data_IF_378940310469
#
_entry.id   IF_378940310469
#
_cell.length_a   1.000
_cell.length_b   1.000
_cell.length_c   1.000
_cell.angle_alpha   90.00
_cell.angle_beta   90.00
_cell.angle_gamma   90.00
#
_symmetry.space_group_name_H-M   'P 1'
#
loop_
_entity.id
_entity.type
_entity.pdbx_description
1 polymer ?
#
# COMPACT_ATOMS: atom_id res chain seq x y z
N UNK A 1 -18.80 6.10 -2.93
CA UNK A 1 -17.87 4.80 -1.76
C UNK A 1 -16.38 5.46 -2.89
N UNK A 2 -15.26 4.77 -2.36
CA UNK A 2 -14.08 5.17 -3.17
C UNK A 2 -14.03 4.52 -4.71
N UNK A 3 -13.25 4.79 -5.69
CA UNK A 3 -13.22 4.06 -6.90
C UNK A 3 -11.95 3.16 -6.92
N UNK A 4 -12.30 2.20 -7.30
CA UNK A 4 -11.12 1.13 -8.12
C UNK A 4 -9.80 1.45 -7.96
N UNK A 5 -9.41 2.88 -8.85
CA UNK A 5 -8.11 3.30 -8.78
C UNK A 5 -7.90 3.72 -7.27
N UNK A 6 -8.50 4.19 -6.90
CA UNK A 6 -8.39 4.69 -4.83
C UNK A 6 -7.77 3.73 -4.16
N UNK A 7 -8.71 2.38 -4.62
CA UNK A 7 -7.88 1.46 -3.93
C UNK A 7 -6.81 0.75 -4.37
N UNK A 8 -6.74 0.29 -5.37
CA UNK A 8 -4.88 0.03 -6.22
C UNK A 8 -4.05 1.32 -5.07
N UNK A 9 -4.43 2.97 -5.50
CA UNK A 9 -3.38 3.90 -4.64
C UNK A 9 -3.06 3.52 -3.16
N UNK A 10 -4.12 3.14 -2.80
CA UNK A 10 -3.82 2.58 -1.24
C UNK A 10 -3.19 1.48 -0.91
N UNK A 11 -3.34 0.30 -1.87
CA UNK A 11 -2.27 -0.35 -1.83
C UNK A 11 -1.14 -0.07 -2.23
N UNK A 12 -0.84 0.32 -3.22
CA UNK A 12 0.46 1.00 -3.56
C UNK A 12 1.27 1.99 -2.44
N UNK A 13 0.21 2.74 -1.95
CA UNK A 13 0.91 3.76 -1.13
C UNK A 13 1.35 2.59 0.07
N UNK A 14 0.20 1.80 0.52
CA UNK A 14 0.63 0.54 1.67
C UNK A 14 2.61 -0.02 1.54
N UNK A 15 2.63 -0.05 0.31
CA UNK A 15 3.95 -1.21 -0.21
C UNK A 15 4.78 -0.47 -0.18
N UNK A 16 4.32 1.29 -0.34
CA UNK A 16 5.83 2.00 -0.45
C UNK A 16 5.79 2.53 1.12
N UNK A 17 5.16 3.17 2.01
CA UNK A 17 5.56 3.28 3.07
C UNK A 17 5.99 2.14 4.03
N UNK A 18 5.04 1.14 4.35
CA UNK A 18 5.66 0.12 4.70
C UNK A 18 6.79 -0.71 4.30
N UNK A 19 7.35 -0.93 3.13
CA UNK A 19 8.15 -1.95 2.86
C UNK A 19 9.26 -1.39 2.26
N UNK A 20 9.17 -0.10 1.36
CA UNK A 20 9.71 0.78 0.12
C UNK A 20 9.60 0.56 -0.86
N UNK A 21 8.49 -0.55 -1.62
CA UNK A 21 8.26 -0.93 -2.93
C UNK A 21 7.16 0.08 -3.34
N UNK A 22 8.14 0.65 -4.44
CA UNK A 22 7.27 1.74 -5.03
C UNK A 22 6.59 0.65 -6.20
N UNK A 23 5.04 -0.02 -6.62
CA UNK A 23 4.48 -0.60 -7.21
C UNK A 23 3.77 0.46 -8.02
N UNK A 24 3.31 0.60 -9.31
CA UNK A 24 2.63 1.25 -10.31
C UNK A 24 0.97 0.40 -9.75
N UNK A 25 0.05 1.35 -9.78
CA UNK A 25 -1.06 0.72 -9.69
C UNK A 25 -1.55 -0.21 -10.91
N UNK A 26 -1.13 -0.15 -12.18
CA UNK A 26 -1.54 -0.95 -13.09
C UNK A 26 -0.85 -2.51 -13.04
N UNK A 27 0.28 -2.46 -12.16
CA UNK A 27 0.79 -3.93 -11.75
C UNK A 27 -0.34 -4.71 -10.42
N UNK A 28 -1.22 -3.92 -10.01
CA UNK A 28 -1.95 -4.12 -8.51
C UNK A 28 -3.38 -4.83 -9.67
N UNK A 29 -4.04 -5.82 -9.08
CA UNK A 29 -5.66 -6.69 -9.08
C UNK A 29 -5.74 -6.59 -7.94
N UNK A 30 -6.96 -5.94 -8.08
CA UNK A 30 -7.75 -6.31 -6.82
C UNK A 30 -9.53 -6.95 -7.63
N UNK A 31 -9.38 -8.13 -7.30
CA UNK A 31 -11.26 -8.50 -7.09
C UNK A 31 -11.81 -8.66 -6.07
N UNK A 32 -12.51 -7.80 -6.26
CA UNK A 32 -13.91 -8.07 -4.88
C UNK A 32 -14.99 -8.01 -5.15
N UNK A 33 -15.45 -9.54 -5.81
CA UNK A 33 -17.06 -9.33 -6.10
C UNK A 33 -17.54 -10.36 -5.11
N UNK A 34 -18.81 -10.33 -4.54
CA UNK A 34 -19.72 -11.06 -3.44
C UNK A 34 -20.04 -12.08 -3.51
N UNK A 35 -19.53 -12.95 -5.25
CA UNK A 35 -19.49 -14.42 -5.32
C UNK A 35 -18.14 -14.74 -5.77
N UNK A 36 -17.16 -14.29 -5.53
CA UNK A 36 -15.61 -15.06 -6.30
C UNK A 36 -14.55 -14.39 -4.98
N UNK A 37 -14.00 -15.59 -4.84
CA UNK A 37 -13.02 -15.57 -3.76
C UNK A 37 -12.09 -13.94 -4.19
N UNK A 38 -11.95 -13.18 -2.93
CA UNK A 38 -11.33 -12.00 -3.12
C UNK A 38 -9.62 -11.84 -3.40
N UNK A 39 -9.48 -11.34 -4.59
CA UNK A 39 -8.31 -11.74 -4.74
C UNK A 39 -7.21 -9.89 -4.88
N UNK A 40 -6.34 -9.91 -3.70
CA UNK A 40 -5.23 -9.01 -4.25
C UNK A 40 -3.94 -9.46 -3.96
N UNK A 41 -3.34 -8.79 -5.28
CA UNK A 41 -2.25 -9.50 -5.69
C UNK A 41 -1.59 -8.67 -6.90
N UNK A 42 0.13 -8.30 -6.88
CA UNK A 42 0.60 -7.83 -8.08
C UNK A 42 1.93 -8.29 -8.47
N UNK A 43 2.32 -7.97 -9.54
CA UNK A 43 3.60 -8.64 -10.31
C UNK A 43 4.15 -7.25 -10.35
N UNK A 44 5.66 -7.18 -10.55
CA UNK A 44 6.58 -5.98 -10.66
C UNK A 44 8.00 -6.25 -10.76
N UNK A 45 8.36 -5.53 -11.79
CA UNK A 45 9.99 -5.47 -11.58
C UNK A 45 10.29 -4.08 -10.67
N UNK A 46 11.54 -5.12 -9.93
CA UNK A 46 11.35 -3.31 -8.80
C UNK A 46 12.74 -3.53 -8.59
N UNK A 47 13.10 -1.74 -8.79
CA UNK A 47 14.80 -2.33 -8.69
C UNK A 47 15.25 -2.50 -7.69
N UNK A 48 16.99 -3.27 -7.19
CA UNK A 48 17.25 -3.75 -6.45
C UNK A 48 17.45 -2.48 -4.88
N UNK A 49 17.52 -1.06 -4.97
CA UNK A 49 17.76 -0.14 -4.25
C UNK A 49 16.41 -0.08 -3.34
N UNK A 50 15.11 -0.13 -3.89
CA UNK A 50 14.14 -0.21 -2.81
C UNK A 50 13.71 -1.00 -2.09
N UNK A 51 15.00 -2.49 -2.22
CA UNK A 51 15.18 -3.68 -1.38
C UNK A 51 16.13 -2.95 0.04
N UNK A 52 16.46 -1.83 -0.69
CA UNK A 52 17.71 -1.13 0.95
C UNK A 52 16.71 -0.18 2.00
N UNK A 53 15.38 -0.01 1.59
CA UNK A 53 14.68 0.10 2.53
C UNK A 53 14.20 -0.54 3.51
N UNK A 54 13.36 -2.13 2.67
CA UNK A 54 13.22 -3.45 3.56
C UNK A 54 14.39 -3.36 4.22
N UNK A 55 15.57 -3.34 3.90
CA UNK A 55 16.37 -4.19 4.96
C UNK A 55 16.84 -3.13 6.13
N UNK A 56 16.40 -2.24 5.87
CA UNK A 56 16.57 -1.10 7.07
C UNK A 56 15.63 -1.54 8.31
N UNK A 57 14.52 -1.99 8.10
CA UNK A 57 13.24 -2.32 8.91
C UNK A 57 13.55 -3.69 9.51
N UNK A 58 14.37 -5.04 8.58
CA UNK A 58 14.34 -5.59 8.89
C UNK A 58 15.63 -6.23 10.29
N UNK A 59 16.51 -4.93 9.51
CA UNK A 59 17.71 -5.21 10.81
C UNK A 59 17.14 -4.56 12.48
N UNK A 60 16.17 -3.41 12.07
CA UNK A 60 15.52 -2.73 13.23
C UNK A 60 14.75 -3.79 13.91
N UNK A 61 14.19 -4.74 13.29
CA UNK A 61 13.34 -5.61 14.14
C UNK A 61 14.16 -6.67 14.26
N UNK A 62 15.33 -7.17 14.11
CA UNK A 62 16.18 -7.22 14.37
C UNK A 62 16.57 -7.28 15.85
N UNK A 63 16.88 -6.40 16.02
CA UNK A 63 17.64 -5.43 17.30
C UNK A 63 16.45 -5.34 17.98
N UNK A 64 15.21 -4.93 17.71
CA UNK A 64 14.10 -4.87 18.95
C UNK A 64 14.25 -6.70 19.48
N UNK A 65 14.15 -7.10 18.72
CA UNK A 65 14.09 -8.89 19.20
C UNK A 65 15.33 -8.82 19.86
N UNK A 66 16.09 -8.43 20.41
CA UNK A 66 17.61 -8.52 20.84
C UNK A 66 18.69 -8.95 20.41
N UNK A 67 18.82 -8.94 19.17
CA UNK A 67 19.86 -9.22 18.69
C UNK A 67 20.61 -7.92 18.67
N UNK A 68 22.25 -8.79 18.93
CA UNK A 68 23.23 -8.12 19.55
C UNK A 68 23.48 -7.19 18.20
N UNK A 69 24.01 -5.79 18.29
CA UNK A 69 23.75 -4.89 17.26
C UNK A 69 24.82 -4.49 16.99
N UNK A 70 26.37 -5.46 17.23
CA UNK A 70 27.19 -5.30 16.30
C UNK A 70 27.32 -6.54 14.79
N UNK A 71 26.53 -7.74 15.58
CA UNK A 71 26.26 -9.02 14.54
C UNK A 71 25.29 -8.37 13.47
N UNK A 72 23.73 -7.71 14.07
CA UNK A 72 22.98 -7.48 12.75
C UNK A 72 23.92 -5.58 12.09
N UNK A 73 24.84 -5.06 12.40
CA UNK A 73 25.21 -3.85 11.25
C UNK A 73 26.20 -4.88 10.53
N UNK A 74 27.12 -5.29 10.87
CA UNK A 74 27.54 -6.56 10.05
C UNK A 74 26.80 -7.08 9.20
N UNK A 75 25.52 -7.41 9.60
CA UNK A 75 25.08 -8.27 8.26
C UNK A 75 24.49 -7.38 7.76
N UNK A 76 24.02 -6.18 8.25
CA UNK A 76 23.37 -4.91 7.02
C UNK A 76 24.13 -5.02 5.84
N UNK A 77 25.49 -4.71 6.44
CA UNK A 77 26.76 -3.84 5.51
C UNK A 77 26.85 -5.74 4.04
N UNK A 78 27.19 -6.56 4.87
CA UNK A 78 27.07 -7.42 3.98
C UNK A 78 26.03 -7.59 3.17
N UNK A 79 25.05 -7.46 3.18
CA UNK A 79 23.53 -7.52 2.41
C UNK A 79 23.45 -6.83 1.58
N UNK A 80 23.99 -5.35 2.40
CA UNK A 80 24.28 -3.77 1.29
C UNK A 80 25.30 -4.41 0.22
N UNK A 81 26.23 -4.84 0.16
CA UNK A 81 27.39 -4.91 -0.17
C UNK A 81 26.69 -6.34 -1.36
N UNK A 82 26.09 -7.45 -0.88
CA UNK A 82 25.92 -8.45 -1.86
C UNK A 82 24.82 -8.26 -2.88
N UNK A 83 23.97 -6.82 -2.40
CA UNK A 83 22.88 -6.44 -3.37
C UNK A 83 23.61 -5.56 -4.31
N UNK A 84 24.93 -5.34 -4.32
CA UNK A 84 25.63 -4.50 -4.99
C UNK A 84 26.40 -5.16 -6.37
N UNK A 85 26.76 -6.66 -5.08
CA UNK A 85 27.46 -7.29 -6.25
C UNK A 85 26.43 -7.89 -6.96
N UNK A 86 25.48 -8.20 -6.83
CA UNK A 86 24.07 -8.68 -7.80
C UNK A 86 23.95 -7.69 -9.32
N UNK A 87 23.81 -6.31 -8.82
CA UNK A 87 24.02 -5.65 -9.67
C UNK A 87 24.48 -5.05 -10.77
N UNK A 88 25.94 -5.59 -10.25
CA UNK A 88 27.35 -5.66 -11.29
C UNK A 88 27.28 -7.12 -11.80
N UNK A 89 26.67 -8.24 -11.22
CA UNK A 89 26.44 -9.19 -12.28
C UNK A 89 25.46 -9.37 -13.09
N UNK A 90 25.14 -7.98 -12.97
CA UNK A 90 24.09 -7.64 -14.53
C UNK A 90 22.52 -7.72 -13.88
N UNK A 91 22.01 -7.76 -12.63
CA UNK A 91 21.08 -8.28 -12.74
C UNK A 91 20.01 -6.91 -11.65
N UNK A 92 19.85 -5.94 -12.26
CA UNK A 92 19.48 -4.63 -11.99
C UNK A 92 18.20 -4.24 -11.51
N UNK A 93 17.11 -5.50 -11.94
CA UNK A 93 15.70 -5.39 -11.52
C UNK A 93 15.57 -7.15 -10.42
N UNK A 94 14.53 -7.21 -9.83
CA UNK A 94 14.38 -8.38 -9.40
C UNK A 94 12.44 -8.11 -9.42
N UNK A 95 11.98 -9.37 -10.13
CA UNK A 95 10.87 -9.94 -10.26
C UNK A 95 10.31 -10.40 -8.61
N UNK A 96 8.86 -9.20 -8.51
CA UNK A 96 8.44 -9.77 -7.44
C UNK A 96 7.11 -9.77 -7.59
N UNK A 97 6.23 -10.69 -7.07
CA UNK A 97 5.03 -11.36 -7.49
C UNK A 97 4.40 -10.91 -5.63
N UNK A 98 3.68 -10.15 -5.13
CA UNK A 98 2.67 -10.14 -4.23
C UNK A 98 1.31 -11.51 -4.02
N UNK A 99 0.95 -11.82 -2.90
CA UNK A 99 -0.14 -12.18 -2.90
C UNK A 99 -0.80 -12.25 -1.70
N UNK A 100 -1.89 -11.83 -1.03
CA UNK A 100 -2.38 -11.68 0.54
C UNK A 100 -2.85 -12.57 0.56
N UNK A 101 -3.45 -14.07 0.07
CA UNK A 101 -3.33 -15.42 0.48
C UNK A 101 -2.62 -16.53 0.39
N UNK A 102 -1.67 -16.01 -0.08
CA UNK A 102 -0.61 -17.31 -0.79
C UNK A 102 0.85 -16.22 0.04
N UNK A 103 2.09 -17.40 0.02
CA UNK A 103 3.52 -16.67 0.18
C UNK A 103 3.68 -16.31 -0.85
N UNK A 104 4.14 -14.53 -1.01
CA UNK A 104 4.43 -13.83 -1.97
C UNK A 104 5.82 -14.31 -2.59
N UNK A 105 6.63 -14.13 -3.63
CA UNK A 105 7.58 -14.84 -4.18
C UNK A 105 8.85 -13.79 -4.82
N UNK A 106 10.00 -13.77 -4.53
CA UNK A 106 10.84 -13.31 -5.02
C UNK A 106 11.48 -13.72 -5.96
N UNK A 107 11.84 -13.70 -7.25
CA UNK A 107 12.53 -14.27 -8.30
C UNK A 107 13.90 -13.98 -8.09
N UNK A 108 14.88 -14.73 -7.30
CA UNK A 108 16.01 -14.16 -7.32
C UNK A 108 16.96 -15.26 -8.08
N UNK A 109 18.10 -14.94 -8.86
CA UNK A 109 19.09 -15.47 -9.51
C UNK A 109 20.37 -16.17 -8.38
N UNK A 110 20.49 -17.34 -8.31
CA UNK A 110 21.52 -18.23 -7.49
C UNK A 110 23.25 -17.74 -8.26
N UNK A 111 23.53 -15.86 -8.18
CA UNK A 111 24.48 -15.90 -8.22
C UNK A 111 25.69 -16.39 -7.64
N UNK A 112 25.65 -16.91 -6.33
CA UNK A 112 26.38 -17.50 -5.50
C UNK A 112 27.07 -18.62 -6.17
N UNK A 113 26.56 -19.29 -6.69
CA UNK A 113 26.99 -20.53 -7.39
C UNK A 113 27.31 -20.14 -8.63
N UNK A 114 26.82 -19.24 -9.11
CA UNK A 114 27.31 -18.48 -10.68
C UNK A 114 28.52 -18.26 -10.52
N UNK A 115 28.80 -17.53 -9.65
CA UNK A 115 29.96 -16.91 -8.98
C UNK A 115 31.26 -17.95 -8.87
N UNK A 116 30.56 -18.67 -7.95
CA UNK A 116 31.46 -19.52 -7.82
C UNK A 116 31.89 -20.85 -8.69
N UNK A 117 30.87 -21.30 -9.83
CA UNK A 117 31.16 -22.09 -10.56
C UNK A 117 32.32 -21.28 -11.57
N UNK A 118 31.60 -20.38 -12.33
CA UNK A 118 33.39 -19.60 -12.96
C UNK A 118 34.27 -19.68 -12.53
N UNK A 119 34.29 -19.59 -11.17
CA UNK A 119 35.58 -19.90 -10.32
C UNK A 119 36.14 -21.55 -10.15
N UNK A 120 35.40 -22.23 -10.42
CA UNK A 120 36.15 -23.54 -10.62
C UNK A 120 36.51 -24.17 -11.70
N UNK A 121 37.28 -25.60 -11.81
CA UNK A 121 37.90 -25.79 -12.54
C UNK A 121 36.87 -26.87 -13.72
N UNK A 122 36.44 -26.84 -15.06
CA UNK A 122 35.55 -27.33 -15.55
C UNK A 122 35.50 -28.86 -16.12
N UNK A 123 37.09 -29.21 -15.52
CA UNK A 123 37.42 -30.58 -15.46
C UNK A 123 38.81 -31.14 -14.71
N UNK A 124 39.15 -32.28 -14.36
CA UNK A 124 40.28 -32.62 -13.66
C UNK A 124 41.54 -32.48 -14.30
N UNK A 125 41.49 -32.14 -15.86
CA UNK A 125 42.52 -31.71 -16.47
C UNK A 125 42.65 -29.84 -16.57
N UNK A 126 41.98 -28.75 -16.46
CA UNK A 126 41.50 -27.54 -16.65
C UNK A 126 42.63 -27.32 -15.78
N UNK A 127 43.72 -26.70 -15.91
CA UNK A 127 44.75 -26.00 -16.06
C UNK A 127 45.12 -24.91 -15.30
N UNK A 128 44.06 -23.96 -14.44
CA UNK A 128 43.54 -22.43 -14.65
C UNK A 128 44.51 -22.63 -12.95
N UNK A 129 45.34 -21.68 -13.25
CA UNK A 129 46.41 -21.09 -12.02
C UNK A 129 45.53 -20.88 -10.73
N UNK A 130 45.65 -21.59 -9.03
CA UNK A 130 45.05 -21.32 -8.29
C UNK A 130 44.79 -19.62 -7.68
N UNK A 131 45.86 -18.92 -8.47
CA UNK A 131 46.15 -17.56 -8.37
C UNK A 131 45.01 -16.60 -9.38
N UNK A 132 45.22 -17.34 -10.54
CA UNK A 132 43.63 -16.33 -11.47
C UNK A 132 42.41 -16.97 -10.83
N UNK A 133 42.18 -17.78 -10.17
CA UNK A 133 40.76 -19.00 -9.37
C UNK A 133 40.16 -17.31 -8.30
N UNK A 134 41.72 -16.97 -7.48
CA UNK A 134 41.38 -16.03 -6.57
C UNK A 134 41.34 -14.91 -7.45
N UNK A 135 41.91 -14.53 -8.12
CA UNK A 135 41.42 -13.09 -8.80
C UNK A 135 40.27 -13.00 -9.44
N UNK A 136 39.54 -14.07 -10.02
CA UNK A 136 38.32 -14.20 -10.60
C UNK A 136 37.52 -14.17 -9.61
N UNK A 137 37.70 -15.02 -8.59
CA UNK A 137 36.51 -14.25 -7.45
C UNK A 137 36.66 -13.16 -6.45
N UNK A 138 37.89 -12.43 -6.93
CA UNK A 138 37.93 -11.00 -6.28
C UNK A 138 37.18 -9.99 -6.88
N UNK A 139 37.45 -10.60 -8.43
CA UNK A 139 37.01 -9.15 -9.71
C UNK A 139 35.45 -9.06 -9.76
N UNK A 140 34.61 -10.25 -9.54
CA UNK A 140 33.44 -10.75 -9.37
C UNK A 140 33.07 -10.37 -8.27
N UNK A 141 33.49 -10.55 -7.21
CA UNK A 141 32.94 -9.99 -5.74
C UNK A 141 33.41 -8.10 -5.70
N UNK A 142 34.10 -8.08 -5.79
CA UNK A 142 34.64 -6.32 -5.86
C UNK A 142 33.61 -5.14 -5.41
N UNK A 143 33.08 -4.62 -4.78
CA UNK A 143 32.16 -3.29 -5.11
C UNK A 143 33.62 -2.29 -4.26
N UNK A 144 33.31 -1.29 -5.18
CA UNK A 144 34.46 -0.58 -4.41
C UNK A 144 35.55 -0.52 -3.67
N UNK A 145 36.76 -2.06 -5.12
CA UNK A 145 37.55 -2.26 -4.29
C UNK A 145 37.62 -3.13 -3.06
N UNK A 146 36.51 -3.55 -2.42
CA UNK A 146 36.27 -4.10 -1.38
C UNK A 146 35.52 -5.42 -1.63
N UNK A 147 36.14 -6.65 -0.67
CA UNK A 147 35.36 -7.72 -0.79
C UNK A 147 34.96 -8.32 0.40
N UNK A 148 33.59 -8.26 0.76
CA UNK A 148 33.27 -8.57 1.86
C UNK A 148 32.89 -10.06 2.77
N UNK A 149 32.76 -10.81 1.87
CA UNK A 149 32.25 -12.40 1.38
C UNK A 149 33.10 -12.97 1.25
N UNK A 150 33.95 -14.20 2.24
CA UNK A 150 34.65 -14.99 1.70
C UNK A 150 34.10 -15.91 1.00
N UNK A 151 35.03 -16.23 -0.25
CA UNK A 151 34.77 -17.55 -1.25
C UNK A 151 34.54 -18.88 -0.69
N UNK A 152 34.47 -19.76 0.36
CA UNK A 152 34.18 -20.82 1.28
C UNK A 152 32.74 -20.64 1.94
N UNK A 153 32.29 -18.78 2.45
CA UNK A 153 31.30 -18.54 2.79
C UNK A 153 30.34 -18.00 2.48
N UNK A 154 30.72 -17.40 0.89
CA UNK A 154 30.09 -17.41 0.02
C UNK A 154 28.32 -18.01 -0.24
N UNK A 155 28.38 -19.47 -0.28
CA UNK A 155 27.02 -20.85 -0.85
C UNK A 155 26.78 -20.41 0.61
N UNK A 156 27.21 -20.39 1.50
CA UNK A 156 26.52 -20.44 3.24
C UNK A 156 25.51 -18.86 3.51
N UNK A 157 26.43 -17.43 3.20
CA UNK A 157 25.78 -16.47 3.02
C UNK A 157 24.46 -16.78 2.42
N UNK A 158 24.61 -16.83 1.22
CA UNK A 158 23.21 -16.71 0.67
C UNK A 158 22.71 -17.44 0.75
N UNK A 159 22.23 -18.93 1.16
CA UNK A 159 21.27 -19.28 1.48
C UNK A 159 20.73 -19.40 2.95
N UNK A 160 21.56 -18.76 4.09
CA UNK A 160 21.18 -18.49 5.13
C UNK A 160 20.62 -16.59 5.23
N UNK A 161 22.06 -15.87 5.17
CA UNK A 161 22.06 -14.43 6.06
C UNK A 161 21.01 -13.32 4.98
N UNK A 162 21.50 -14.10 3.32
CA UNK A 162 20.38 -13.20 2.15
C UNK A 162 19.60 -13.96 2.46
N UNK A 163 19.23 -15.24 2.08
CA UNK A 163 18.18 -16.08 2.05
C UNK A 163 16.76 -15.66 3.00
N UNK A 164 16.96 -15.69 4.37
CA UNK A 164 16.25 -15.33 5.95
C UNK A 164 15.60 -13.76 5.36
N UNK A 165 16.61 -13.07 5.10
CA UNK A 165 16.14 -11.64 4.45
C UNK A 165 15.23 -11.81 3.39
N UNK A 166 15.09 -12.42 2.78
CA UNK A 166 14.40 -12.23 1.07
C UNK A 166 13.20 -13.08 1.50
N UNK A 167 12.89 -14.21 2.39
CA UNK A 167 12.22 -15.13 2.82
C UNK A 167 10.77 -13.90 4.27
N UNK A 168 11.96 -13.48 5.07
CA UNK A 168 11.13 -12.24 5.63
C UNK A 168 10.78 -11.19 4.88
N UNK A 169 11.06 -10.63 3.85
CA UNK A 169 10.84 -9.60 3.20
C UNK A 169 9.71 -10.66 2.12
N UNK A 170 9.20 -11.49 1.47
CA UNK A 170 7.85 -12.54 1.11
C UNK A 170 7.02 -12.38 1.92
N UNK A 171 7.28 -12.17 3.46
CA UNK A 171 5.82 -12.59 4.08
C UNK A 171 5.71 -11.23 4.75
N UNK A 172 6.90 -10.61 4.77
CA UNK A 172 6.01 -8.86 5.04
C UNK A 172 5.26 -8.33 3.93
N UNK A 173 5.58 -8.64 2.54
CA UNK A 173 4.43 -8.56 1.56
C UNK A 173 3.38 -8.74 1.60
N UNK A 174 3.13 -10.06 1.85
CA UNK A 174 1.86 -11.03 2.34
C UNK A 174 1.18 -10.60 3.44
N UNK A 175 1.80 -10.14 4.41
CA UNK A 175 1.12 -9.25 5.23
C UNK A 175 0.66 -7.89 5.40
N UNK A 176 1.85 -6.97 4.27
CA UNK A 176 1.06 -5.84 4.00
C UNK A 176 -0.47 -5.85 3.05
N UNK A 177 0.02 -6.86 2.13
CA UNK A 177 -1.31 -6.75 1.71
C UNK A 177 -2.48 -7.39 1.88
N UNK A 178 -2.53 -8.27 2.70
CA UNK A 178 -3.72 -8.54 4.04
C UNK A 178 -3.98 -7.64 4.53
N UNK A 179 -3.07 -7.08 5.20
CA UNK A 179 -3.58 -5.67 5.77
C UNK A 179 -4.50 -4.95 5.02
N UNK A 180 -3.98 -4.83 4.02
CA UNK A 180 -4.66 -3.44 3.15
C UNK A 180 -5.95 -4.14 2.59
N UNK A 181 -6.02 -5.42 2.15
CA UNK A 181 -7.44 -5.55 1.68
C UNK A 181 -8.33 -5.96 2.98
N UNK A 182 -8.10 -6.48 4.26
CA UNK A 182 -9.21 -5.66 5.96
C UNK A 182 -9.51 -4.46 5.63
N UNK A 183 -8.26 -3.15 5.22
CA UNK A 183 -8.75 -2.21 5.34
C UNK A 183 -9.35 -2.00 4.45
N UNK A 184 -9.70 -2.29 3.29
CA UNK A 184 -10.31 -1.90 2.04
C UNK A 184 -11.67 -2.47 2.32
N UNK A 185 -11.98 -3.70 2.62
CA UNK A 185 -13.23 -4.35 2.91
C UNK A 185 -13.87 -3.40 4.33
N UNK A 186 -13.29 -2.90 5.23
CA UNK A 186 -13.81 -2.23 6.62
C UNK A 186 -14.18 -0.81 5.93
N UNK A 187 -13.70 -0.29 5.11
CA UNK A 187 -13.87 0.85 4.35
C UNK A 187 -15.52 0.74 3.21
N UNK A 188 -15.33 -0.69 2.80
CA UNK A 188 -16.70 -1.26 2.22
C UNK A 188 -17.60 -1.17 3.07
N UNK A 189 -17.48 -1.14 4.07
CA UNK A 189 -18.46 -2.01 5.13
C UNK A 189 -19.42 -0.61 6.10
N UNK A 190 -18.27 0.25 5.92
CA UNK A 190 -18.01 1.45 6.34
C UNK A 190 -19.41 2.27 5.61
N UNK A 191 -18.81 1.99 4.32
CA UNK A 191 -19.93 3.19 3.39
C UNK A 191 -21.38 2.45 3.59
N UNK A 192 -21.55 1.24 3.77
CA UNK A 192 -22.79 0.34 3.58
C UNK A 192 -23.64 0.36 4.69
N UNK A 193 -22.65 0.63 5.79
CA UNK A 193 -23.58 0.50 7.28
C UNK A 193 -24.56 2.23 6.88
N UNK A 194 -23.69 3.08 6.30
CA UNK A 194 -23.79 4.63 6.67
C UNK A 194 -25.21 4.99 4.96
N UNK A 195 -25.02 4.30 4.21
CA UNK A 195 -26.18 4.25 3.27
C UNK A 195 -27.63 3.91 3.42
N UNK A 196 -27.61 2.81 5.17
CA UNK A 196 -28.48 2.33 5.31
C UNK A 196 -29.17 3.25 5.90
N UNK A 197 -28.37 4.23 6.69
CA UNK A 197 -28.82 5.23 7.46
C UNK A 197 -30.00 5.94 6.92
N UNK A 198 -31.61 5.83 7.58
CA UNK A 198 -32.33 6.57 7.02
C UNK A 198 -32.96 7.78 8.45
N UNK A 199 -33.07 9.09 8.25
CA UNK A 199 -33.88 9.79 9.44
C UNK A 199 -35.21 10.55 8.69
N UNK A 200 -36.38 10.37 9.65
CA UNK A 200 -37.06 11.33 9.20
C UNK A 200 -38.00 11.32 10.69
N UNK A 201 -38.00 12.76 10.05
CA UNK A 201 -39.08 13.67 11.67
C UNK A 201 -40.31 14.43 11.25
N UNK A 202 -41.15 14.65 11.71
CA UNK A 202 -42.27 14.96 11.50
C UNK A 202 -42.01 16.41 12.47
N UNK A 203 -41.68 17.78 11.44
CA UNK A 203 -42.07 19.25 11.88
C UNK A 203 -43.05 19.84 12.50
N UNK A 204 -44.26 19.66 11.77
CA UNK A 204 -45.37 20.08 12.19
C UNK A 204 -46.29 19.49 11.26
N UNK A 205 -47.73 19.29 11.12
CA UNK A 205 -49.08 18.77 10.86
C UNK A 205 -48.68 18.23 9.47
N UNK A 206 -48.34 19.42 8.79
CA UNK A 206 -47.72 19.27 6.83
C UNK A 206 -46.43 19.16 6.61
N UNK A 207 -45.71 19.67 7.45
CA UNK A 207 -43.75 19.02 7.01
C UNK A 207 -43.08 18.00 7.76
N UNK A 208 -42.45 17.18 6.89
CA UNK A 208 -41.93 16.07 7.39
C UNK A 208 -40.24 16.11 6.58
N UNK A 209 -39.42 16.46 7.63
CA UNK A 209 -38.13 16.25 7.33
C UNK A 209 -37.18 15.36 7.09
N UNK A 210 -36.20 15.02 6.31
CA UNK A 210 -35.73 13.51 5.71
C UNK A 210 -34.41 13.74 5.87
N UNK A 211 -33.54 13.01 6.04
CA UNK A 211 -32.18 13.25 5.89
C UNK A 211 -31.50 11.37 5.26
N UNK A 212 -31.37 11.44 4.32
CA UNK A 212 -30.84 10.10 3.33
C UNK A 212 -29.53 10.74 3.26
N UNK A 213 -28.35 9.53 3.47
CA UNK A 213 -26.85 9.56 3.28
C UNK A 213 -27.08 8.64 1.84
N UNK A 214 -26.22 9.26 0.31
CA UNK A 214 -26.07 8.49 -0.54
C UNK A 214 -24.34 8.11 -0.35
N UNK A 215 -23.99 6.98 -0.10
CA UNK A 215 -22.99 6.32 -0.29
C UNK A 215 -22.04 5.77 -1.56
N UNK A 216 -23.24 5.73 -2.67
CA UNK A 216 -22.64 4.87 -4.10
C UNK A 216 -21.90 5.94 -4.62
N UNK A 217 -22.50 7.07 -4.45
CA UNK A 217 -21.85 8.49 -5.50
C UNK A 217 -20.19 9.13 -4.71
N UNK A 218 -19.01 9.34 -5.95
CA UNK A 218 -18.04 9.56 -5.21
C UNK A 218 -18.37 11.49 -4.67
N UNK A 219 -18.01 11.05 -3.29
CA UNK A 219 -18.01 12.30 -2.76
C UNK A 219 -18.12 13.50 -2.35
N UNK A 220 -18.60 15.07 -2.59
CA UNK A 220 -17.78 15.75 -2.98
C UNK A 220 -17.17 16.65 -1.94
N UNK A 221 -17.36 16.13 -1.00
CA UNK A 221 -15.89 16.56 0.24
C UNK A 221 -14.98 15.83 0.31
N UNK A 222 -14.37 15.09 -0.78
CA UNK A 222 -13.44 14.21 -1.12
C UNK A 222 -11.87 14.96 -0.94
N UNK A 223 -11.21 14.74 0.15
CA UNK A 223 -10.07 15.56 0.20
C UNK A 223 -9.48 15.11 -1.55
N UNK A 224 -8.18 15.77 -1.57
CA UNK A 224 -7.16 16.27 -2.59
C UNK A 224 -6.19 15.18 -1.92
N UNK A 225 -6.21 13.80 -2.24
CA UNK A 225 -5.57 12.72 -2.46
C UNK A 225 -4.38 13.00 -3.55
N UNK A 226 -4.16 13.86 -4.35
CA UNK A 226 -3.20 13.57 -5.62
C UNK A 226 -2.59 15.38 -5.95
N UNK A 227 -1.44 15.51 -5.75
CA UNK A 227 -0.81 16.79 -5.54
C UNK A 227 0.04 16.80 -6.93
N UNK A 228 -0.82 17.90 -7.97
CA UNK A 228 -0.73 18.49 -8.95
C UNK A 228 0.71 19.06 -9.03
N UNK A 229 1.72 19.20 -9.90
CA UNK A 229 2.68 20.05 -10.36
C UNK A 229 2.49 20.72 -11.86
N UNK A 230 3.37 21.74 -11.64
CA UNK A 230 3.66 21.62 -13.81
C UNK A 230 4.99 21.89 -13.23
N UNK A 231 5.98 21.03 -14.41
CA UNK A 231 7.43 20.75 -14.76
C UNK A 231 7.73 22.29 -15.45
N UNK A 232 8.65 22.31 -15.90
CA UNK A 232 9.12 24.16 -16.15
C UNK A 232 9.07 23.63 -18.04
N UNK A 233 9.09 22.59 -18.29
CA UNK A 233 8.30 22.33 -19.69
C UNK A 233 7.28 22.44 -20.40
N UNK A 234 6.20 23.00 -19.30
CA UNK A 234 4.86 22.72 -19.22
C UNK A 234 4.25 21.78 -19.41
N UNK A 235 4.93 20.53 -19.00
CA UNK A 235 4.16 19.14 -18.32
C UNK A 235 3.18 19.32 -17.14
N UNK A 236 2.45 18.80 -16.93
CA UNK A 236 1.29 19.06 -16.04
C UNK A 236 1.70 17.35 -15.42
N UNK A 237 1.68 17.24 -14.11
CA UNK A 237 1.70 16.09 -13.83
C UNK A 237 1.04 15.84 -12.19
N UNK A 238 0.42 15.01 -12.13
CA UNK A 238 0.00 14.03 -10.59
C UNK A 238 0.82 13.06 -9.80
N UNK A 239 0.95 13.74 -8.71
CA UNK A 239 1.56 12.53 -7.86
C UNK A 239 0.96 12.12 -6.51
N UNK A 240 0.12 11.00 -6.63
CA UNK A 240 -0.38 10.38 -4.96
C UNK A 240 0.35 11.12 -3.86
N UNK A 241 -0.33 11.46 -2.84
CA UNK A 241 0.20 11.74 -1.36
C UNK A 241 -0.09 10.56 -0.28
N UNK A 242 0.94 10.11 -0.20
CA UNK A 242 0.20 8.50 0.04
C UNK A 242 -0.06 8.91 1.64
N UNK A 243 0.46 9.42 2.50
CA UNK A 243 0.29 9.85 3.81
C UNK A 243 -1.51 10.07 4.06
N UNK A 244 -1.79 11.05 3.28
CA UNK A 244 -3.21 10.91 3.09
C UNK A 244 -4.00 10.32 2.76
N UNK A 245 -3.59 9.29 1.37
CA UNK A 245 -4.74 8.25 0.98
C UNK A 245 -4.31 7.46 2.48
N UNK A 246 -3.69 6.73 3.08
CA UNK A 246 -3.40 5.87 3.66
C UNK A 246 -4.54 6.32 5.14
N UNK A 247 -4.07 7.32 5.88
CA UNK A 247 -4.79 7.89 6.85
C UNK A 247 -6.22 7.89 6.31
N UNK A 248 -6.70 8.74 5.10
CA UNK A 248 -8.12 8.27 5.03
C UNK A 248 -8.89 7.00 4.89
N UNK A 249 -8.05 5.95 4.57
CA UNK A 249 -8.77 4.66 4.31
C UNK A 249 -8.80 4.11 5.92
N UNK A 250 -7.37 4.37 6.59
CA UNK A 250 -7.82 4.10 8.15
C UNK A 250 -8.76 4.63 8.86
N UNK A 251 -8.75 5.31 8.80
CA UNK A 251 -9.59 6.48 9.57
C UNK A 251 -11.51 5.98 9.30
N UNK A 252 -11.61 5.88 7.64
CA UNK A 252 -12.88 5.32 7.36
C UNK A 252 -13.31 3.69 7.59
N UNK A 253 -12.19 2.81 7.46
CA UNK A 253 -12.02 1.85 7.78
C UNK A 253 -12.94 1.55 9.45
N UNK A 254 -12.04 2.64 10.15
CA UNK A 254 -12.55 2.39 11.41
C UNK A 254 -14.18 2.91 11.78
N UNK A 255 -14.69 3.52 10.89
CA UNK A 255 -15.92 3.86 10.61
C UNK A 255 -15.82 5.29 11.29
N UNK A 256 -14.85 6.51 11.17
CA UNK A 256 -14.72 7.76 11.65
C UNK A 256 -14.43 8.49 10.13
N UNK A 257 -15.10 9.60 10.01
CA UNK A 257 -15.20 10.57 9.08
C UNK A 257 -15.12 9.62 7.51
N UNK A 258 -15.92 9.41 8.00
CA UNK A 258 -16.66 8.78 6.17
C UNK A 258 -17.25 9.56 5.27
N UNK A 259 -16.45 10.03 4.13
CA UNK A 259 -17.11 10.90 3.18
C UNK A 259 -18.51 10.67 2.34
N UNK A 260 -19.66 11.50 2.80
CA UNK A 260 -20.90 10.92 1.99
C UNK A 260 -21.25 12.17 1.48
N UNK A 261 -22.48 11.64 0.57
CA UNK A 261 -23.37 12.68 0.20
C UNK A 261 -24.74 12.78 1.08
N UNK A 262 -25.05 14.10 1.57
CA UNK A 262 -25.96 13.95 1.99
C UNK A 262 -27.51 14.93 1.73
N UNK A 263 -28.61 13.64 1.52
CA UNK A 263 -29.88 14.75 1.32
C UNK A 263 -30.68 15.29 2.30
N UNK A 264 -31.08 16.69 2.27
CA UNK A 264 -32.09 16.72 2.89
C UNK A 264 -32.80 17.59 2.19
N UNK A 265 -34.12 16.79 2.78
CA UNK A 265 -35.41 16.27 1.97
C UNK A 265 -36.39 17.34 2.84
N UNK A 266 -37.66 17.94 2.53
CA UNK A 266 -39.16 18.28 3.07
C UNK A 266 -39.85 17.65 2.31
N UNK A 267 -40.76 17.28 2.98
CA UNK A 267 -42.14 16.74 2.28
C UNK A 267 -43.41 17.58 2.87
N UNK A 268 -44.40 17.70 1.86
CA UNK A 268 -45.27 18.03 2.12
C UNK A 268 -46.52 16.57 2.58
N UNK A 269 -47.57 16.85 3.63
CA UNK A 269 -48.65 15.81 3.90
C UNK A 269 -48.77 14.76 2.51
N UNK A 270 -49.07 15.22 1.40
CA UNK A 270 -49.42 14.59 0.11
C UNK A 270 -48.34 13.66 -0.54
N UNK A 271 -46.89 13.85 0.29
CA UNK A 271 -45.80 13.72 0.11
C UNK A 271 -44.55 14.32 -1.04
N UNK A 272 -45.37 15.19 -1.60
CA UNK A 272 -44.56 16.05 -2.47
C UNK A 272 -43.47 16.73 -1.96
N UNK A 273 -42.63 16.75 -2.76
CA UNK A 273 -41.29 17.07 -2.23
C UNK A 273 -41.32 19.20 -2.68
N UNK A 274 -40.88 19.68 -1.37
CA UNK A 274 -40.85 21.29 -1.13
C UNK A 274 -39.57 21.56 -1.28
N UNK A 275 -38.68 20.97 -0.68
CA UNK A 275 -37.82 21.44 -1.18
C UNK A 275 -35.91 20.25 -0.84
N UNK A 276 -35.21 20.35 -1.60
CA UNK A 276 -34.21 19.26 -1.54
C UNK A 276 -32.95 19.57 -1.97
N UNK A 277 -32.35 19.31 -1.26
CA UNK A 277 -30.59 19.57 -1.55
C UNK A 277 -29.52 18.36 -1.05
N UNK A 278 -28.42 18.63 -1.36
CA UNK A 278 -27.51 17.68 -1.43
C UNK A 278 -26.32 17.78 -1.08
N UNK A 279 -25.31 17.85 -0.10
CA UNK A 279 -24.11 18.80 0.17
C UNK A 279 -22.65 17.09 0.23
N UNK A 280 -22.03 17.27 0.31
CA UNK A 280 -20.93 16.56 0.75
C UNK A 280 -20.78 16.86 2.36
N UNK A 281 -20.15 15.61 3.26
CA UNK A 281 -20.55 15.38 4.74
C UNK A 281 -19.43 14.50 4.83
N UNK A 282 -19.23 14.61 6.39
CA UNK A 282 -18.36 13.46 6.66
C UNK A 282 -19.39 13.28 8.15
N UNK A 283 -19.23 11.45 8.23
CA UNK A 283 -20.27 10.65 8.67
C UNK A 283 -19.36 9.82 9.84
N UNK A 284 -19.42 10.12 11.02
CA UNK A 284 -19.18 9.07 11.70
C UNK A 284 -20.32 8.19 12.36
N UNK A 285 -19.86 6.58 12.99
CA UNK A 285 -20.61 6.05 13.46
C UNK A 285 -20.23 5.37 15.42
N UNK A 286 -20.87 5.94 15.97
CA UNK A 286 -20.44 6.21 17.24
C UNK A 286 -20.71 4.89 17.90
N UNK A 287 -19.95 4.62 19.47
CA UNK A 287 -20.11 2.77 20.15
C UNK A 287 -21.70 2.18 20.01
N UNK A 288 -22.53 3.36 20.36
CA UNK A 288 -23.86 2.64 20.12
C UNK A 288 -24.55 2.77 18.77
N UNK A 289 -24.09 2.90 17.99
CA UNK A 289 -24.20 2.56 16.31
C UNK A 289 -25.55 3.85 15.60
N UNK A 290 -25.15 4.91 16.38
CA UNK A 290 -25.53 6.12 16.14
C UNK A 290 -24.63 7.09 15.16
N UNK A 291 -25.50 7.07 14.08
CA UNK A 291 -24.51 8.17 13.00
C UNK A 291 -24.64 9.37 13.76
N UNK A 292 -23.51 10.12 13.25
CA UNK A 292 -23.32 11.52 13.62
C UNK A 292 -22.71 12.01 11.98
N UNK A 293 -23.23 13.25 11.63
CA UNK A 293 -22.83 13.98 10.66
C UNK A 293 -22.63 14.97 11.11
N UNK A 294 -21.35 15.53 11.00
CA UNK A 294 -20.30 16.73 11.25
C UNK A 294 -21.06 17.98 11.25
N UNK A 295 -21.59 18.09 9.84
CA UNK A 295 -22.18 19.29 10.02
C UNK A 295 -23.90 19.75 9.94
N UNK A 296 -24.59 18.74 10.36
CA UNK A 296 -25.67 18.50 10.47
C UNK A 296 -26.34 19.65 10.49
N UNK A 297 -26.32 20.69 12.08
CA UNK A 297 -27.09 21.86 11.77
C UNK A 297 -26.92 22.89 10.91
N UNK A 298 -25.72 23.01 10.80
CA UNK A 298 -26.17 24.04 8.88
C UNK A 298 -26.61 23.50 7.73
N UNK A 299 -25.73 22.29 7.67
CA UNK A 299 -26.36 21.97 6.52
C UNK A 299 -28.62 21.51 6.48
N UNK A 300 -29.35 21.67 7.81
CA UNK A 300 -30.53 21.66 7.90
C UNK A 300 -30.99 22.97 8.07
N UNK A 301 -30.33 23.64 8.78
CA UNK A 301 -30.37 25.50 8.92
C UNK A 301 -30.49 26.09 7.10
N UNK A 302 -29.08 25.61 6.46
CA UNK A 302 -29.37 25.92 4.68
C UNK A 302 -30.64 25.74 3.90
N UNK A 303 -31.12 23.89 4.02
CA UNK A 303 -32.35 23.96 3.45
C UNK A 303 -33.72 24.14 4.52
N UNK A 304 -33.73 24.99 5.52
CA UNK A 304 -34.35 25.16 6.23
C UNK A 304 -34.73 26.90 5.37
N UNK A 305 -33.68 27.66 5.09
CA UNK A 305 -33.82 28.92 3.91
C UNK A 305 -33.72 28.92 2.63
N UNK A 306 -33.97 27.92 1.89
CA UNK A 306 -33.98 27.55 0.69
C UNK A 306 -35.54 27.07 0.68
N UNK A 307 -36.28 26.39 1.81
CA UNK A 307 -37.23 25.95 1.91
C UNK A 307 -38.17 27.37 1.87
N UNK A 308 -37.73 28.54 3.01
CA UNK A 308 -38.62 29.79 3.13
C UNK A 308 -38.52 30.77 1.66
N UNK A 309 -37.72 30.38 0.67
CA UNK A 309 -37.89 30.89 -0.12
C UNK A 309 -38.76 30.43 -1.42
N UNK A 310 -38.52 29.28 -1.30
CA UNK A 310 -40.05 28.65 -2.00
C UNK A 310 -41.46 28.71 -1.62
N UNK A 311 -41.49 28.67 -0.58
CA UNK A 311 -43.31 28.89 0.15
C UNK A 311 -43.29 30.08 0.75
#
# INVERSE_FOLDING_TARGET
MFNESDDKNFVSAMLKCQLGLNISQEDITIYDKENHFEQLSFKANVALDDLLFYLDLYISELIKHNAPYSETEVLRTKIKYFLKVYEKSGFQNIRIRGYHNAHSTIDIVDIASLILAGSVPESEHDSIDPVLRKEIYQNRMSVEGKVLIARFALKQFFHSDFGDFILEFEKSISKCLNTSLQIIKSVKNSFNRLGQYQYQRRVKDDLTLHLDLNTDEYPACMPDLYIGFKESEGTTGVYRDDEKIIRLYTGVSSGKDVPVMMTVRFTGCDGSVLSESSHGTFCSVGPTGRVQVCDRVALVQEAVEELRDVV
#
